data_IF_160502936113
#
_entry.id   IF_160502936113
#
_cell.length_a   1.000
_cell.length_b   1.000
_cell.length_c   1.000
_cell.angle_alpha   90.00
_cell.angle_beta   90.00
_cell.angle_gamma   90.00
#
_symmetry.space_group_name_H-M   'P 1'
#
loop_
_entity.id
_entity.type
_entity.pdbx_description
1 polymer ?
#
# COMPACT_ATOMS: atom_id res chain seq x y z
N UNK A 1 -7.57 -2.13 -22.18
CA UNK A 1 -7.35 -2.25 -23.61
C UNK A 1 -8.56 -1.51 -24.54
N UNK A 2 -9.67 -1.32 -24.76
CA UNK A 2 -10.84 -0.90 -25.48
C UNK A 2 -10.28 0.85 -25.85
N UNK A 3 -10.09 1.46 -24.23
CA UNK A 3 -9.77 2.55 -24.43
C UNK A 3 -7.91 2.78 -24.21
N UNK A 4 -7.03 2.15 -25.12
CA UNK A 4 -5.89 2.33 -25.01
C UNK A 4 -4.79 2.23 -24.13
N UNK A 5 -5.49 2.78 -22.88
CA UNK A 5 -4.76 2.77 -21.52
C UNK A 5 -3.18 1.85 -21.15
N UNK A 6 -3.57 0.82 -21.65
CA UNK A 6 -2.41 -0.59 -21.81
C UNK A 6 -3.12 -1.87 -22.55
N UNK A 7 -1.76 -2.54 -22.62
CA UNK A 7 -2.04 -3.79 -24.01
C UNK A 7 -2.19 -4.67 -22.74
N UNK A 8 -2.73 -6.06 -23.02
CA UNK A 8 -3.28 -7.28 -22.56
C UNK A 8 -1.54 -7.53 -21.82
N UNK A 9 -1.07 -7.80 -22.37
CA UNK A 9 0.57 -8.01 -21.53
C UNK A 9 1.01 -6.78 -20.44
N UNK A 10 0.96 -5.89 -20.62
CA UNK A 10 1.21 -4.77 -20.06
C UNK A 10 0.60 -5.11 -18.40
N UNK A 11 -1.21 -5.21 -18.84
CA UNK A 11 -1.91 -5.21 -17.73
C UNK A 11 -1.30 -6.98 -16.63
N UNK A 12 -1.15 -7.71 -17.62
CA UNK A 12 -0.91 -9.10 -16.93
C UNK A 12 0.22 -8.92 -16.25
N UNK A 13 1.68 -8.46 -17.11
CA UNK A 13 2.64 -7.68 -16.03
C UNK A 13 2.35 -6.68 -14.54
N UNK A 14 1.13 -5.75 -14.58
CA UNK A 14 1.18 -5.09 -13.62
C UNK A 14 0.17 -6.06 -12.52
N UNK A 15 -0.53 -7.29 -12.89
CA UNK A 15 -1.61 -7.99 -12.13
C UNK A 15 0.03 -8.65 -10.96
N UNK A 16 0.54 -9.65 -11.86
CA UNK A 16 1.69 -10.41 -11.72
C UNK A 16 2.75 -9.22 -10.57
N UNK A 17 2.80 -8.39 -11.00
CA UNK A 17 3.91 -7.83 -10.00
C UNK A 17 3.01 -7.18 -8.74
N UNK A 18 1.80 -6.92 -8.47
CA UNK A 18 0.76 -6.31 -7.72
C UNK A 18 0.54 -7.47 -6.84
N UNK A 19 0.46 -8.65 -7.15
CA UNK A 19 0.49 -10.15 -6.33
C UNK A 19 1.60 -10.47 -5.74
N UNK A 20 3.25 -10.23 -6.31
CA UNK A 20 4.45 -10.21 -6.10
C UNK A 20 4.15 -9.12 -4.74
N UNK A 21 4.04 -8.26 -4.95
CA UNK A 21 4.34 -6.99 -3.82
C UNK A 21 3.47 -7.28 -2.59
N UNK A 22 2.09 -7.69 -2.89
CA UNK A 22 1.02 -8.08 -1.76
C UNK A 22 1.84 -9.21 -1.06
N UNK A 23 2.67 -10.02 -1.51
CA UNK A 23 3.33 -11.62 -1.00
C UNK A 23 4.34 -10.78 0.90
N UNK A 24 5.51 -9.86 -0.19
CA UNK A 24 6.34 -9.15 0.61
C UNK A 24 5.89 -8.44 1.73
N UNK A 25 4.87 -7.31 1.30
CA UNK A 25 3.80 -6.00 2.05
C UNK A 25 3.14 -7.02 2.79
N UNK A 26 2.56 -8.18 2.91
CA UNK A 26 1.92 -8.62 3.76
C UNK A 26 3.01 -9.47 5.28
N UNK A 27 3.85 -9.91 4.65
CA UNK A 27 4.88 -10.39 5.52
C UNK A 27 5.71 -9.37 6.34
N UNK A 28 6.11 -8.16 5.72
CA UNK A 28 6.76 -7.20 6.68
C UNK A 28 5.17 -6.70 7.16
N UNK A 29 4.14 -6.35 6.80
CA UNK A 29 3.51 -6.13 7.83
C UNK A 29 2.71 -6.62 9.10
N UNK A 30 2.49 -7.79 8.65
CA UNK A 30 2.31 -8.95 9.66
C UNK A 30 3.53 -9.38 10.57
N UNK A 31 4.78 -9.19 10.29
CA UNK A 31 5.85 -8.75 11.39
C UNK A 31 5.78 -7.68 12.28
N UNK A 32 5.67 -6.37 11.76
CA UNK A 32 5.02 -5.71 12.31
C UNK A 32 3.92 -5.54 13.41
N UNK A 33 2.86 -6.39 13.10
CA UNK A 33 1.87 -6.91 14.17
C UNK A 33 0.75 -5.82 13.51
N UNK A 34 0.52 -5.90 11.98
CA UNK A 34 0.20 -4.99 11.80
C UNK A 34 -0.90 -5.84 10.28
N UNK A 35 -2.21 -5.27 9.82
CA UNK A 35 -2.95 -6.01 9.25
C UNK A 35 -2.70 -5.12 7.76
N UNK A 36 -2.52 -5.57 6.51
CA UNK A 36 -2.49 -5.13 5.57
C UNK A 36 -3.66 -5.63 4.93
N UNK A 37 -5.25 -4.77 4.53
CA UNK A 37 -6.22 -4.99 4.56
C UNK A 37 -6.19 -4.82 2.96
N UNK A 38 -5.88 -3.49 2.30
CA UNK A 38 -5.80 -3.60 0.66
C UNK A 38 -4.76 -2.05 0.24
N UNK A 39 -4.68 -2.42 -0.91
CA UNK A 39 -3.64 -1.03 -0.80
C UNK A 39 -3.91 -0.75 -2.62
N UNK A 40 -3.41 0.65 -3.01
CA UNK A 40 -3.50 1.33 -4.21
C UNK A 40 -1.84 0.80 -4.54
N UNK A 41 -1.62 0.88 -6.04
CA UNK A 41 -0.56 0.44 -7.08
C UNK A 41 -0.77 1.64 -8.59
N UNK A 42 -0.01 2.54 -8.82
CA UNK A 42 0.53 3.14 -9.92
C UNK A 42 1.55 2.10 -11.08
N UNK A 43 1.16 2.04 -11.56
CA UNK A 43 2.35 2.09 -12.70
C UNK A 43 2.83 2.71 -13.97
N UNK A 44 4.03 3.31 -14.15
CA UNK A 44 4.43 4.13 -15.64
C UNK A 44 5.01 3.15 -16.28
N UNK A 45 5.45 3.74 -17.49
CA UNK A 45 6.40 3.24 -18.50
C UNK A 45 7.56 4.17 -18.61
N UNK A 46 9.00 3.75 -18.36
CA UNK A 46 9.82 4.00 -18.22
C UNK A 46 10.92 3.38 -19.29
N UNK A 47 11.81 4.21 -20.58
CA UNK A 47 12.16 3.54 -21.35
C UNK A 47 12.22 2.28 -21.91
N UNK A 48 10.84 2.13 -22.06
CA UNK A 48 10.23 0.91 -22.33
C UNK A 48 9.81 -0.54 -21.57
N UNK A 49 9.98 0.19 -20.53
CA UNK A 49 9.97 -1.05 -19.40
C UNK A 49 8.71 -0.50 -18.05
N UNK A 50 7.75 -1.36 -18.10
CA UNK A 50 6.89 -1.08 -16.80
C UNK A 50 7.42 -0.76 -15.81
N UNK A 51 7.19 0.05 -14.79
CA UNK A 51 7.97 0.36 -13.33
C UNK A 51 6.13 0.83 -12.75
N UNK A 52 6.77 0.23 -11.29
CA UNK A 52 6.27 0.72 -10.22
C UNK A 52 6.03 2.22 -9.71
N UNK A 53 5.17 2.78 -9.66
CA UNK A 53 5.55 4.30 -9.57
C UNK A 53 4.50 4.63 -8.63
N UNK A 54 4.57 6.29 -8.45
CA UNK A 54 4.04 6.61 -7.40
C UNK A 54 4.72 6.53 -5.87
N UNK A 55 3.34 6.35 -5.03
CA UNK A 55 4.03 5.62 -3.55
C UNK A 55 3.21 4.54 -3.10
N UNK A 56 4.10 4.63 -2.17
CA UNK A 56 3.13 3.39 -0.66
C UNK A 56 3.34 4.18 0.38
N UNK A 57 2.16 4.47 1.11
CA UNK A 57 2.01 5.24 2.10
C UNK A 57 0.59 4.94 3.08
N UNK A 58 0.13 5.00 4.74
CA UNK A 58 -0.46 5.22 4.80
C UNK A 58 -1.82 5.78 4.72
N UNK A 59 -1.72 6.34 3.56
CA UNK A 59 -2.48 7.18 2.66
C UNK A 59 -3.42 6.83 1.87
N UNK A 60 -2.33 5.69 0.86
CA UNK A 60 -3.25 4.82 -0.09
C UNK A 60 -3.05 3.55 0.29
N UNK A 61 -2.94 2.65 1.70
CA UNK A 61 -3.59 1.61 2.06
C UNK A 61 -4.20 1.80 3.36
N UNK A 62 -4.78 0.41 3.92
CA UNK A 62 -5.29 0.34 4.95
C UNK A 62 -4.30 -0.57 5.42
N UNK A 63 -4.32 -0.35 7.05
CA UNK A 63 -3.61 -0.82 7.84
C UNK A 63 -4.49 -0.88 9.07
N UNK A 64 -4.32 -2.14 9.60
CA UNK A 64 -5.03 -2.11 11.14
C UNK A 64 -4.37 -2.83 12.02
N UNK A 65 -4.17 -2.56 12.98
CA UNK A 65 -3.33 -3.31 14.44
C UNK A 65 -3.98 -4.78 14.47
N UNK A 66 -2.77 -5.86 14.42
CA UNK A 66 -3.34 -7.32 14.11
C UNK A 66 -4.23 -7.56 15.54
N UNK A 67 -4.23 -7.08 16.39
CA UNK A 67 -4.84 -7.29 17.83
C UNK A 67 -6.03 -6.91 17.97
N UNK A 68 -5.98 -5.21 18.25
CA UNK A 68 -7.21 -4.51 18.39
C UNK A 68 -8.11 -4.29 17.26
N UNK A 69 -7.63 -4.42 15.93
CA UNK A 69 -8.44 -4.02 14.62
C UNK A 69 -8.28 -2.51 14.67
N UNK A 70 -7.12 -1.77 15.88
CA UNK A 70 -7.61 0.18 15.32
C UNK A 70 -6.94 0.58 13.77
N UNK A 71 -7.65 1.24 13.30
CA UNK A 71 -7.46 1.35 12.08
C UNK A 71 -6.43 2.29 12.38
N UNK A 72 -4.59 2.44 11.19
CA UNK A 72 -3.73 2.91 11.14
C UNK A 72 -3.75 3.97 10.59
N UNK A 73 -4.69 4.02 9.44
CA UNK A 73 -4.28 4.53 7.95
C UNK A 73 -5.25 6.23 7.94
N UNK A 74 -5.57 6.20 6.20
CA UNK A 74 -6.53 7.55 6.34
C UNK A 74 -7.58 7.29 6.73
N UNK A 75 -8.31 6.11 6.75
CA UNK A 75 -9.34 6.14 7.67
C UNK A 75 -9.56 6.66 8.63
N UNK A 76 -9.06 7.07 9.35
CA UNK A 76 -8.79 7.48 10.72
C UNK A 76 -9.56 9.13 10.36
N UNK A 77 -8.86 9.85 9.00
CA UNK A 77 -9.29 11.43 8.78
C UNK A 77 -10.61 11.04 8.08
N UNK A 78 -10.97 10.03 7.11
CA UNK A 78 -11.98 10.14 6.42
C UNK A 78 -13.49 9.61 7.44
N UNK A 79 -13.19 8.85 8.63
CA UNK A 79 -14.13 8.48 9.50
C UNK A 79 -14.22 9.59 11.06
N UNK A 80 -13.11 10.44 10.68
CA UNK A 80 -13.46 11.77 11.65
C UNK A 80 -13.00 10.75 13.22
N UNK A 81 -12.07 9.57 13.10
CA UNK A 81 -11.27 9.09 14.15
C UNK A 81 -10.34 10.01 15.01
N UNK A 82 -9.77 10.94 14.61
CA UNK A 82 -8.37 11.69 14.70
C UNK A 82 -7.61 10.82 14.93
N UNK A 83 -6.34 11.44 15.20
CA UNK A 83 -4.94 10.85 15.63
C UNK A 83 -4.32 10.51 14.47
N UNK A 84 -3.91 11.36 13.19
CA UNK A 84 -4.02 10.71 11.76
C UNK A 84 -2.54 10.44 11.80
N UNK A 85 -1.85 11.35 11.94
CA UNK A 85 -0.53 11.78 12.40
C UNK A 85 0.21 10.43 13.03
N UNK A 86 -0.18 10.54 14.34
CA UNK A 86 -0.19 9.75 15.28
C UNK A 86 -0.35 8.12 15.01
N UNK A 87 -1.18 7.80 13.94
CA UNK A 87 -1.04 6.47 13.49
C UNK A 87 -0.13 6.35 11.97
N UNK A 88 0.25 7.10 11.59
CA UNK A 88 1.40 7.19 10.87
C UNK A 88 2.73 6.95 11.38
N UNK A 89 3.01 8.08 12.22
CA UNK A 89 4.30 7.60 13.09
C UNK A 89 4.19 6.45 13.63
N UNK A 90 3.43 5.58 14.18
CA UNK A 90 2.64 4.35 14.57
C UNK A 90 3.23 3.38 13.70
N UNK A 91 2.69 3.58 12.40
CA UNK A 91 3.12 2.28 11.40
C UNK A 91 4.63 2.51 11.07
N UNK A 92 5.46 3.86 11.17
CA UNK A 92 6.75 4.31 10.32
C UNK A 92 7.75 3.17 11.45
N UNK A 93 7.40 3.36 12.89
CA UNK A 93 7.96 2.68 13.86
C UNK A 93 8.14 1.76 13.84
N UNK A 94 7.08 1.08 13.78
CA UNK A 94 6.71 -0.64 13.64
C UNK A 94 7.68 -1.26 12.66
N UNK A 95 7.89 -0.22 11.56
CA UNK A 95 8.11 -1.02 10.37
C UNK A 95 9.49 -0.94 10.11
N UNK A 96 10.44 0.15 11.12
CA UNK A 96 11.45 0.83 11.55
C UNK A 96 12.13 1.76 10.09
N UNK A 97 10.76 2.51 10.00
CA UNK A 97 11.35 3.61 8.60
C UNK A 97 11.89 4.81 9.88
N UNK A 98 12.55 5.34 9.79
CA UNK A 98 12.72 6.72 10.61
C UNK A 98 11.74 8.14 10.29
N UNK A 99 11.59 8.57 11.66
CA UNK A 99 11.03 9.99 11.56
C UNK A 99 11.96 11.09 11.71
#
# INVERSE_FOLDING_TARGET
ISFGWGTQEQIDEMKRLSYKINEILKALFDKAGLILVDYKLEFGMYEGKLILGDEFSPDGCRLWDKETRKKLDKDRFRQGLGDVIEGYEEVARRIGCPL
#
